data_IF_483225828875
#
_entry.id   IF_483225828875
#
_cell.length_a   1.000
_cell.length_b   1.000
_cell.length_c   1.000
_cell.angle_alpha   90.00
_cell.angle_beta   90.00
_cell.angle_gamma   90.00
#
_symmetry.space_group_name_H-M   'P 1'
#
loop_
_entity.id
_entity.type
_entity.pdbx_description
1 polymer ?
#
# COMPACT_ATOMS: atom_id res chain seq x y z
N UNK A 1 -42.77 -68.10 70.18
CA UNK A 1 -42.72 -68.88 69.20
C UNK A 1 -42.79 -68.34 67.82
N UNK A 2 -41.80 -68.37 67.11
CA UNK A 2 -41.13 -69.57 66.35
C UNK A 2 -40.58 -68.53 65.26
N UNK A 3 -39.33 -68.92 65.30
CA UNK A 3 -38.13 -68.98 63.83
C UNK A 3 -38.46 -68.00 62.83
N UNK A 4 -37.09 -67.54 62.92
CA UNK A 4 -36.06 -68.17 62.22
C UNK A 4 -35.89 -68.26 60.63
N UNK A 5 -34.96 -67.12 59.71
CA UNK A 5 -34.97 -67.33 58.28
C UNK A 5 -33.80 -66.46 57.70
N UNK A 6 -32.56 -66.65 58.08
CA UNK A 6 -31.50 -66.13 57.52
C UNK A 6 -31.47 -66.47 55.80
N UNK A 7 -31.31 -65.16 55.09
CA UNK A 7 -30.95 -65.57 53.77
C UNK A 7 -29.81 -64.96 53.51
N UNK A 8 -28.48 -65.96 53.11
CA UNK A 8 -27.19 -66.27 52.66
C UNK A 8 -27.79 -65.05 51.28
N UNK A 9 -27.28 -64.08 50.89
CA UNK A 9 -26.76 -63.57 49.79
C UNK A 9 -25.67 -62.75 49.74
N UNK A 10 -24.75 -63.06 48.99
CA UNK A 10 -23.46 -62.61 49.11
C UNK A 10 -23.51 -61.93 47.83
N UNK A 11 -23.57 -60.54 47.98
CA UNK A 11 -23.41 -59.67 46.21
C UNK A 11 -21.66 -59.37 46.29
N UNK A 12 -21.41 -60.23 45.25
CA UNK A 12 -20.02 -60.14 44.18
C UNK A 12 -20.26 -58.80 43.73
N UNK A 13 -19.65 -57.34 44.52
CA UNK A 13 -19.22 -56.26 44.35
C UNK A 13 -18.82 -56.32 43.27
N UNK A 14 -18.96 -56.64 41.85
CA UNK A 14 -18.36 -56.60 40.44
C UNK A 14 -17.58 -54.78 40.45
N UNK A 15 -16.42 -54.99 40.95
CA UNK A 15 -15.15 -53.82 40.67
C UNK A 15 -15.61 -53.39 38.89
N UNK A 16 -16.53 -52.23 38.55
CA UNK A 16 -16.29 -51.84 37.17
C UNK A 16 -14.50 -51.50 36.68
N UNK A 17 -14.77 -52.48 35.77
CA UNK A 17 -13.37 -52.67 34.89
C UNK A 17 -12.70 -50.64 34.55
N UNK A 18 -11.87 -50.97 34.92
CA UNK A 18 -11.24 -49.58 34.93
C UNK A 18 -10.92 -49.02 33.76
N UNK A 19 -11.43 -47.46 33.40
CA UNK A 19 -11.61 -47.32 32.33
C UNK A 19 -9.71 -46.86 31.57
N UNK A 20 -9.34 -47.61 29.94
CA UNK A 20 -8.63 -47.29 29.62
C UNK A 20 -7.68 -45.84 30.16
N UNK A 21 -6.81 -46.13 30.35
CA UNK A 21 -5.68 -44.35 30.65
C UNK A 21 -5.90 -43.78 29.33
N UNK A 22 -5.78 -42.34 29.88
CA UNK A 22 -5.96 -41.53 28.38
C UNK A 22 -4.70 -41.99 27.70
N UNK A 23 -5.05 -41.57 26.50
CA UNK A 23 -3.69 -41.72 25.79
C UNK A 23 -3.20 -40.37 26.08
N UNK A 24 -1.69 -40.57 25.74
CA UNK A 24 -0.53 -39.68 25.74
C UNK A 24 -0.95 -38.43 25.11
N UNK A 25 -1.38 -37.15 25.35
CA UNK A 25 -1.05 -36.37 25.15
C UNK A 25 -0.35 -35.67 23.50
N UNK A 26 -0.83 -35.43 22.67
CA UNK A 26 -0.16 -35.68 21.26
C UNK A 26 1.59 -34.35 21.96
N UNK A 27 2.88 -34.97 21.44
CA UNK A 27 4.06 -34.06 21.66
C UNK A 27 3.42 -32.37 21.27
N UNK A 28 4.13 -31.14 21.90
CA UNK A 28 3.62 -30.19 21.61
C UNK A 28 4.64 -29.38 20.33
N UNK A 29 4.16 -30.04 19.24
CA UNK A 29 4.55 -29.32 18.07
C UNK A 29 5.72 -28.56 18.20
N UNK A 30 6.93 -28.22 17.31
CA UNK A 30 7.94 -27.71 17.87
C UNK A 30 7.39 -26.27 17.56
N UNK A 31 7.07 -25.40 18.87
CA UNK A 31 7.01 -24.32 18.73
C UNK A 31 8.38 -23.22 17.51
N UNK A 32 7.46 -23.73 15.98
CA UNK A 32 7.93 -22.81 15.24
C UNK A 32 8.34 -21.05 15.97
N UNK A 33 9.42 -20.54 16.10
CA UNK A 33 9.57 -19.11 16.16
C UNK A 33 8.59 -18.20 15.79
N UNK A 34 7.45 -17.86 15.75
CA UNK A 34 6.92 -17.04 15.08
C UNK A 34 7.75 -15.75 14.74
N UNK A 35 8.16 -15.64 13.82
CA UNK A 35 9.20 -14.38 13.41
C UNK A 35 7.79 -13.21 13.02
N UNK A 36 7.83 -12.43 13.75
CA UNK A 36 6.72 -10.96 13.56
C UNK A 36 7.20 -10.62 11.83
N UNK A 37 6.05 -10.39 10.80
CA UNK A 37 6.43 -9.89 9.84
C UNK A 37 6.81 -8.09 10.24
N UNK A 38 7.39 -7.93 8.96
CA UNK A 38 8.24 -6.50 8.93
C UNK A 38 7.16 -5.09 9.62
N UNK A 39 7.78 -4.50 9.92
CA UNK A 39 6.57 -3.13 10.04
C UNK A 39 6.36 -2.57 8.20
N UNK A 40 5.44 -2.23 8.50
CA UNK A 40 4.95 -2.67 7.15
C UNK A 40 5.73 -0.33 6.28
N UNK A 41 5.38 0.02 7.16
CA UNK A 41 5.99 1.46 7.09
C UNK A 41 7.57 1.19 6.22
N UNK A 42 8.22 0.17 6.58
CA UNK A 42 9.51 -0.25 6.01
C UNK A 42 9.30 -0.40 4.80
N UNK A 43 8.42 -1.07 4.08
CA UNK A 43 7.82 -1.58 2.58
C UNK A 43 7.87 0.27 2.06
N UNK A 44 7.04 0.88 2.33
CA UNK A 44 6.41 2.43 1.94
C UNK A 44 7.86 3.15 1.65
N UNK A 45 8.74 3.00 2.97
CA UNK A 45 9.75 4.13 2.45
C UNK A 45 11.07 3.45 1.84
N UNK A 46 10.97 1.96 1.60
CA UNK A 46 11.68 1.81 0.41
C UNK A 46 11.32 2.07 -0.86
N UNK A 47 9.79 1.35 -1.26
CA UNK A 47 9.22 1.67 -2.48
C UNK A 47 8.92 3.53 -2.52
N UNK A 48 9.10 4.12 -1.97
CA UNK A 48 8.75 5.69 -2.11
C UNK A 48 10.37 5.97 -2.44
N UNK A 49 11.79 5.43 -1.89
CA UNK A 49 12.73 5.65 -2.38
C UNK A 49 13.33 5.06 -3.63
N UNK A 50 12.80 4.14 -4.25
CA UNK A 50 12.91 3.90 -5.23
C UNK A 50 11.85 4.34 -6.29
N UNK A 51 11.03 4.92 -5.92
CA UNK A 51 10.41 6.03 -7.09
C UNK A 51 10.72 7.14 -6.91
N UNK A 52 11.51 7.98 -5.95
CA UNK A 52 12.64 8.94 -6.00
C UNK A 52 13.51 8.57 -6.81
N UNK A 53 14.30 7.60 -6.55
CA UNK A 53 15.58 7.42 -7.69
C UNK A 53 15.10 7.49 -8.79
N UNK A 54 13.80 6.37 -9.62
CA UNK A 54 13.17 6.73 -10.96
C UNK A 54 13.00 7.90 -11.05
N UNK A 55 12.69 9.00 -10.56
CA UNK A 55 12.40 10.12 -10.66
C UNK A 55 13.87 11.08 -11.45
N UNK A 56 14.64 10.38 -11.05
CA UNK A 56 16.47 10.99 -11.66
C UNK A 56 16.78 10.60 -12.34
N UNK A 57 16.16 9.99 -13.94
CA UNK A 57 16.52 8.88 -14.39
C UNK A 57 15.44 9.04 -15.60
N UNK A 58 15.82 9.26 -17.26
CA UNK A 58 15.04 8.97 -18.04
C UNK A 58 15.70 8.05 -18.62
N UNK A 59 16.76 7.11 -18.61
CA UNK A 59 17.83 5.74 -18.82
C UNK A 59 16.75 4.64 -18.83
N UNK A 60 16.20 4.35 -20.11
CA UNK A 60 15.44 3.17 -19.79
C UNK A 60 16.08 1.72 -19.11
N UNK A 61 17.07 1.34 -19.44
CA UNK A 61 17.54 0.52 -18.79
C UNK A 61 17.78 0.29 -17.52
N UNK A 62 17.85 1.60 -16.38
CA UNK A 62 17.93 1.96 -15.38
C UNK A 62 16.54 1.97 -14.72
N UNK A 63 15.52 2.53 -15.61
CA UNK A 63 14.33 2.68 -14.84
C UNK A 63 13.85 1.03 -15.10
N UNK A 64 14.19 -0.22 -16.28
CA UNK A 64 13.53 -1.15 -16.31
C UNK A 64 14.32 -1.88 -15.41
N UNK A 65 15.47 -1.72 -15.00
CA UNK A 65 15.92 -2.25 -13.98
C UNK A 65 15.46 -2.39 -12.53
N UNK A 66 14.71 -1.10 -12.24
CA UNK A 66 14.33 -0.23 -10.83
C UNK A 66 12.98 -1.40 -10.91
N UNK A 67 12.14 -1.62 -12.23
CA UNK A 67 10.94 -2.58 -12.36
C UNK A 67 11.34 -3.57 -11.91
N UNK A 68 12.77 -4.80 -12.46
CA UNK A 68 13.01 -5.68 -12.28
C UNK A 68 13.01 -6.05 -10.79
N UNK A 69 13.93 -4.75 -10.37
CA UNK A 69 14.31 -4.73 -8.89
C UNK A 69 12.83 -5.27 -7.89
N UNK A 70 12.12 -4.28 -7.85
CA UNK A 70 10.73 -4.13 -7.76
C UNK A 70 9.48 -5.67 -7.90
N UNK A 71 9.98 -5.99 -9.17
CA UNK A 71 9.07 -7.26 -8.90
C UNK A 71 9.43 -8.18 -8.34
N UNK A 72 11.36 -8.58 -8.31
CA UNK A 72 11.71 -9.42 -7.86
C UNK A 72 11.03 -9.68 -6.45
N UNK A 73 11.36 -8.35 -6.04
CA UNK A 73 10.88 -8.01 -4.33
C UNK A 73 9.54 -8.85 -4.01
N UNK A 74 8.90 -8.19 -5.22
CA UNK A 74 7.25 -8.64 -4.66
C UNK A 74 7.09 -9.90 -4.88
N UNK A 75 7.57 -10.59 -5.96
CA UNK A 75 7.11 -12.29 -6.50
C UNK A 75 8.06 -13.02 -5.30
N UNK A 76 9.15 -12.23 -4.44
CA UNK A 76 9.75 -13.50 -3.22
C UNK A 76 9.15 -13.12 -2.06
N UNK A 77 8.69 -11.77 -1.90
CA UNK A 77 8.20 -11.68 -0.43
C UNK A 77 6.54 -11.12 -0.66
N UNK A 78 5.88 -11.32 -1.30
CA UNK A 78 4.39 -10.81 -1.29
C UNK A 78 3.60 -12.00 0.16
N UNK A 79 2.55 -11.36 0.97
CA UNK A 79 1.75 -12.33 1.42
C UNK A 79 0.96 -13.05 0.34
N UNK A 80 0.46 -14.20 0.86
CA UNK A 80 -1.24 -14.96 0.07
C UNK A 80 -2.06 -14.64 0.76
N UNK A 81 -2.26 -12.90 0.53
CA UNK A 81 -3.18 -11.97 1.58
C UNK A 81 -4.14 -11.38 0.20
N UNK A 82 -5.35 -11.13 -0.03
CA UNK A 82 -6.31 -10.95 -1.01
C UNK A 82 -5.33 -9.80 -1.14
N UNK A 83 -5.13 -8.16 -0.87
CA UNK A 83 -4.60 -7.65 -1.05
C UNK A 83 -3.27 -7.17 -1.85
N UNK A 84 -2.55 -8.71 -1.41
CA UNK A 84 -1.21 -8.29 -2.51
C UNK A 84 -1.64 -8.91 -4.01
N UNK A 85 -2.55 -9.45 -4.53
CA UNK A 85 -2.88 -9.02 -5.90
C UNK A 85 -3.26 -8.14 -6.02
N UNK A 86 -3.47 -6.79 -5.79
CA UNK A 86 -3.32 -5.54 -6.11
C UNK A 86 -1.87 -5.23 -7.14
N UNK A 87 -0.70 -5.76 -7.02
CA UNK A 87 0.04 -5.65 -7.80
C UNK A 87 -0.31 -5.35 -8.77
N UNK A 88 -0.45 -6.91 -10.06
CA UNK A 88 -1.21 -7.38 -11.03
C UNK A 88 -1.65 -5.86 -11.75
N UNK A 89 -2.79 -5.43 -10.64
CA UNK A 89 -3.55 -4.25 -11.16
C UNK A 89 -2.95 -2.88 -11.50
N UNK A 90 -1.72 -3.00 -10.65
CA UNK A 90 -0.52 -1.60 -10.69
C UNK A 90 -0.23 -1.89 -11.85
N UNK A 91 0.48 -2.91 -12.25
CA UNK A 91 1.26 -3.47 -13.69
C UNK A 91 0.44 -3.36 -14.82
N UNK A 92 -1.11 -4.29 -14.84
CA UNK A 92 -1.82 -3.37 -15.82
C UNK A 92 -2.31 -1.96 -15.96
N UNK A 93 -2.40 -1.20 -14.76
CA UNK A 93 -2.61 0.26 -14.96
C UNK A 93 -1.17 1.32 -15.60
N UNK A 94 0.09 0.37 -14.88
CA UNK A 94 1.32 0.81 -15.73
C UNK A 94 1.33 1.01 -17.23
N UNK A 95 0.95 -0.78 -17.70
CA UNK A 95 1.36 -0.76 -19.33
C UNK A 95 0.45 0.05 -19.85
N UNK A 96 -1.45 0.35 -18.74
CA UNK A 96 -2.01 1.40 -19.82
C UNK A 96 -1.49 2.52 -20.38
N UNK A 97 -1.15 3.31 -19.24
CA UNK A 97 -0.27 4.11 -18.97
C UNK A 97 0.78 4.46 -20.03
N UNK A 98 1.83 3.33 -20.24
CA UNK A 98 2.75 3.83 -21.30
C UNK A 98 1.97 3.65 -22.64
N UNK A 99 0.74 2.53 -23.05
CA UNK A 99 -0.13 2.35 -24.24
C UNK A 99 -0.52 3.85 -24.55
N UNK A 100 -1.03 4.14 -23.71
CA UNK A 100 -1.72 5.39 -23.54
C UNK A 100 -0.45 6.91 -24.26
N UNK A 101 0.35 7.32 -23.23
CA UNK A 101 1.23 7.69 -23.88
C UNK A 101 1.77 7.71 -25.42
N UNK A 102 1.87 6.72 -25.47
CA UNK A 102 2.67 6.31 -26.80
C UNK A 102 1.45 6.57 -27.98
N UNK A 103 0.08 6.08 -27.49
CA UNK A 103 -0.97 6.86 -28.80
C UNK A 103 -1.22 8.04 -28.72
N UNK A 104 -0.94 8.53 -27.43
CA UNK A 104 -1.51 10.67 -27.77
C UNK A 104 -0.30 11.04 -28.47
N UNK A 105 0.80 10.66 -28.66
CA UNK A 105 2.11 10.89 -29.07
C UNK A 105 1.87 10.81 -30.85
N UNK A 106 1.45 9.32 -30.76
CA UNK A 106 1.07 9.59 -32.42
C UNK A 106 0.49 10.12 -32.79
N UNK A 107 -1.02 10.30 -32.12
CA UNK A 107 -2.49 10.86 -32.77
C UNK A 107 -1.62 12.55 -32.30
N UNK A 108 -1.61 13.52 -31.81
CA UNK A 108 -0.81 14.81 -31.35
C UNK A 108 0.01 15.20 -31.92
N UNK A 109 0.80 14.18 -32.88
CA UNK A 109 2.13 14.73 -33.21
C UNK A 109 3.26 14.29 -32.28
N UNK A 110 4.55 14.48 -32.61
CA UNK A 110 5.81 14.15 -31.76
C UNK A 110 6.07 15.55 -31.10
N UNK A 111 5.91 15.92 -29.52
CA UNK A 111 6.32 17.29 -29.19
C UNK A 111 7.27 17.86 -29.24
N UNK A 112 8.98 16.85 -30.25
CA UNK A 112 10.43 17.42 -30.28
C UNK A 112 10.71 16.96 -31.58
N UNK A 113 10.89 18.30 -32.71
CA UNK A 113 11.21 18.19 -33.64
C UNK A 113 12.45 17.25 -33.89
N UNK A 114 12.33 15.71 -34.61
CA UNK A 114 13.27 14.93 -35.40
C UNK A 114 13.27 15.46 -36.66
N UNK A 115 14.71 14.41 -36.93
CA UNK A 115 14.97 14.38 -38.46
C UNK A 115 14.12 12.90 -38.42
N UNK A 116 14.25 11.69 -37.91
CA UNK A 116 13.91 10.55 -38.74
C UNK A 116 12.17 10.37 -38.62
N UNK A 117 11.31 10.51 -39.84
CA UNK A 117 9.71 10.87 -39.38
C UNK A 117 9.45 9.57 -40.12
N UNK A 118 8.38 8.64 -38.95
CA UNK A 118 8.32 7.56 -39.26
C UNK A 118 7.09 7.62 -40.69
N UNK A 119 5.61 8.28 -39.65
CA UNK A 119 4.89 8.94 -40.14
C UNK A 119 4.42 10.43 -40.14
N UNK A 120 3.74 10.97 -41.35
CA UNK A 120 3.18 11.70 -41.41
C UNK A 120 1.50 11.97 -41.52
N UNK A 121 0.74 12.43 -40.59
CA UNK A 121 -0.71 12.57 -39.63
C UNK A 121 -0.93 13.56 -40.80
N UNK A 122 -2.23 13.18 -41.57
CA UNK A 122 -2.69 14.77 -41.98
C UNK A 122 -2.80 15.46 -40.71
N UNK A 123 -2.48 17.02 -41.12
CA UNK A 123 -3.34 17.96 -39.38
C UNK A 123 -4.63 18.67 -39.84
N UNK A 124 -5.37 18.46 -39.26
CA UNK A 124 -6.96 18.58 -38.41
C UNK A 124 -6.59 20.16 -38.30
N UNK A 125 -7.40 21.32 -39.12
CA UNK A 125 -7.09 22.35 -38.56
C UNK A 125 -8.12 22.47 -36.94
N UNK A 126 -7.87 22.36 -35.82
CA UNK A 126 -8.73 22.41 -34.62
C UNK A 126 -9.20 24.28 -34.84
N UNK A 127 -10.61 24.11 -34.21
CA UNK A 127 -11.19 25.27 -34.07
C UNK A 127 -10.06 26.27 -33.21
N UNK A 128 -10.71 28.25 -33.26
CA UNK A 128 -9.69 29.15 -32.67
C UNK A 128 -9.81 28.86 -30.87
N UNK A 129 -10.96 28.08 -30.64
CA UNK A 129 -11.03 27.58 -29.35
C UNK A 129 -9.67 26.71 -28.25
N UNK A 130 -9.22 25.97 -29.23
CA UNK A 130 -8.83 24.68 -29.31
C UNK A 130 -7.23 25.23 -29.42
N UNK A 131 -6.56 26.22 -29.48
CA UNK A 131 -5.16 26.83 -29.50
C UNK A 131 -4.45 26.02 -29.00
N UNK A 132 -3.17 25.38 -29.37
CA UNK A 132 -2.01 24.52 -28.81
C UNK A 132 -2.48 23.08 -28.77
N UNK A 133 -3.12 22.84 -29.37
CA UNK A 133 -3.68 20.85 -29.20
C UNK A 133 -3.31 20.84 -30.97
N UNK A 134 -2.19 20.38 -31.50
CA UNK A 134 -2.44 19.91 -32.79
C UNK A 134 -2.45 18.45 -33.22
N UNK A 135 -3.76 18.30 -33.90
CA UNK A 135 -4.19 16.81 -34.01
C UNK A 135 -3.58 16.48 -35.30
N UNK A 136 -2.69 15.33 -35.59
CA UNK A 136 -1.46 14.85 -36.82
C UNK A 136 -0.36 15.74 -36.23
N UNK A 137 0.01 15.85 -37.80
CA UNK A 137 1.59 16.17 -38.16
C UNK A 137 2.56 14.72 -38.06
N UNK A 138 3.78 15.16 -38.34
CA UNK A 138 4.93 14.13 -37.90
C UNK A 138 5.06 13.76 -37.01
N UNK A 139 5.03 12.35 -37.16
CA UNK A 139 5.45 11.25 -35.88
C UNK A 139 6.98 10.68 -36.50
N UNK A 140 7.70 11.21 -35.16
CA UNK A 140 9.09 11.22 -35.31
C UNK A 140 9.52 10.10 -34.61
N UNK A 141 10.57 9.54 -35.10
CA UNK A 141 11.04 8.20 -34.24
C UNK A 141 11.89 8.91 -33.01
N UNK A 142 12.43 10.23 -32.91
CA UNK A 142 13.11 10.81 -31.65
C UNK A 142 11.26 10.85 -30.73
N UNK A 143 10.43 11.38 -31.02
CA UNK A 143 9.45 11.94 -30.70
C UNK A 143 9.03 10.68 -29.77
N UNK A 144 8.82 9.09 -30.69
CA UNK A 144 8.07 8.48 -29.73
C UNK A 144 9.39 8.15 -28.90
N UNK A 145 10.35 8.11 -28.79
CA UNK A 145 11.61 7.13 -27.85
C UNK A 145 11.39 8.14 -26.39
N UNK A 146 11.32 9.48 -26.84
CA UNK A 146 10.85 10.16 -25.87
C UNK A 146 9.71 9.86 -24.74
N UNK A 147 8.69 10.05 -25.52
CA UNK A 147 7.58 9.41 -25.11
C UNK A 147 7.35 8.51 -24.06
N UNK A 148 8.12 7.31 -24.95
CA UNK A 148 8.19 5.62 -24.24
C UNK A 148 9.39 5.91 -23.11
N UNK A 149 10.45 7.05 -23.10
CA UNK A 149 10.97 7.14 -21.90
C UNK A 149 10.14 7.84 -20.60
N UNK A 150 9.53 9.07 -20.96
CA UNK A 150 8.75 9.58 -20.14
C UNK A 150 7.77 8.44 -19.48
N UNK A 151 7.01 7.49 -20.57
CA UNK A 151 5.95 6.83 -20.17
C UNK A 151 6.74 5.40 -18.94
N UNK A 152 7.66 5.42 -19.27
CA UNK A 152 8.51 4.06 -18.59
C UNK A 152 8.93 5.03 -17.21
N UNK A 153 9.04 6.46 -17.08
CA UNK A 153 9.06 6.81 -15.88
C UNK A 153 7.80 6.85 -15.13
N UNK A 154 6.77 7.03 -15.19
CA UNK A 154 5.73 6.82 -14.99
C UNK A 154 5.16 5.91 -14.09
N UNK A 155 5.54 4.66 -15.08
CA UNK A 155 4.35 3.15 -15.18
C UNK A 155 6.46 2.57 -13.83
N UNK A 156 7.28 2.62 -14.03
CA UNK A 156 7.93 2.78 -12.82
C UNK A 156 7.83 3.50 -11.64
N UNK A 157 7.27 4.12 -11.72
CA UNK A 157 6.50 5.33 -10.22
C UNK A 157 5.35 4.56 -9.61
N UNK A 158 4.56 4.20 -10.81
CA UNK A 158 3.19 3.39 -10.52
C UNK A 158 3.74 1.70 -9.95
N UNK A 159 4.71 1.15 -10.36
CA UNK A 159 5.11 -0.13 -10.25
C UNK A 159 5.42 -0.32 -8.61
N UNK A 160 6.42 0.58 -8.52
CA UNK A 160 7.06 1.16 -6.93
C UNK A 160 6.14 1.39 -5.81
N UNK A 161 4.68 2.39 -6.15
CA UNK A 161 3.51 1.84 -5.75
C UNK A 161 2.62 0.90 -5.15
N UNK A 162 2.47 0.27 -6.22
CA UNK A 162 2.15 -1.24 -6.07
C UNK A 162 2.85 -2.23 -5.55
N UNK A 163 4.26 -2.25 -5.59
CA UNK A 163 5.14 -3.20 -4.62
C UNK A 163 4.73 -2.37 -2.94
N UNK A 164 4.63 -1.47 -2.75
CA UNK A 164 4.12 -1.15 -1.58
C UNK A 164 3.23 -1.42 -0.67
N UNK A 165 1.85 -1.51 -2.05
CA UNK A 165 0.70 -2.13 -1.54
C UNK A 165 0.79 -3.71 -1.58
N UNK A 166 1.70 -4.41 -2.46
CA UNK A 166 1.10 -5.39 -2.04
C UNK A 166 2.32 -6.42 -1.45
N UNK A 167 3.33 -5.56 -0.43
CA UNK A 167 3.95 -5.74 0.61
C UNK A 167 3.34 -5.37 2.03
N UNK A 168 3.11 -3.95 2.00
CA UNK A 168 2.62 -3.71 3.33
C UNK A 168 1.35 -4.09 3.47
N UNK A 169 0.72 -4.85 4.97
CA UNK A 169 -0.58 -4.75 5.21
C UNK A 169 -1.15 -3.66 5.34
N UNK A 170 -2.36 -2.84 4.85
CA UNK A 170 -2.76 -1.86 4.93
C UNK A 170 -3.37 -1.44 6.65
N UNK A 171 -4.31 -2.71 6.89
CA UNK A 171 -4.42 -2.68 8.52
C UNK A 171 -3.57 -2.70 9.68
N UNK A 172 -2.03 -2.97 9.33
CA UNK A 172 -0.73 -2.34 10.26
C UNK A 172 -0.40 -1.42 9.95
N UNK A 173 -0.16 -0.92 8.93
CA UNK A 173 -0.21 0.68 8.83
C UNK A 173 -1.23 1.60 9.08
N UNK A 174 -1.76 1.61 9.32
CA UNK A 174 -3.01 2.21 10.52
C UNK A 174 -2.85 2.52 11.00
N UNK A 175 -2.62 1.17 12.04
CA UNK A 175 -2.53 1.01 13.79
C UNK A 175 -1.05 1.87 13.58
N UNK A 176 -0.29 1.77 12.89
CA UNK A 176 1.25 2.60 13.30
C UNK A 176 0.88 3.98 13.24
N UNK A 177 -0.19 4.93 12.81
CA UNK A 177 -0.38 6.13 12.43
C UNK A 177 -0.03 6.79 13.78
N UNK A 178 0.44 7.89 14.25
CA UNK A 178 0.61 8.85 15.65
C UNK A 178 -0.73 8.58 16.01
N UNK A 179 -0.70 9.01 17.33
CA UNK A 179 -2.09 8.72 18.20
C UNK A 179 -3.28 9.90 17.90
N UNK A 180 -2.34 11.06 17.12
CA UNK A 180 -3.52 11.87 16.96
C UNK A 180 -4.03 11.85 15.63
N UNK A 181 -3.75 11.12 15.20
CA UNK A 181 -4.54 10.21 14.04
C UNK A 181 -5.42 8.91 14.07
N UNK A 182 -5.24 8.22 15.51
CA UNK A 182 -5.82 7.19 15.44
C UNK A 182 -7.60 7.15 15.31
N UNK A 183 -7.92 8.54 15.80
CA UNK A 183 -9.00 7.60 15.76
C UNK A 183 -9.67 7.55 14.33
N UNK A 184 -9.39 8.49 13.48
CA UNK A 184 -9.34 8.02 11.75
C UNK A 184 -8.89 6.90 11.42
N UNK A 185 -7.88 6.20 12.00
CA UNK A 185 -7.25 5.10 11.85
C UNK A 185 -7.92 3.99 11.88
N UNK A 186 -8.72 4.04 13.06
CA UNK A 186 -9.78 3.33 13.33
C UNK A 186 -11.07 2.99 12.42
N UNK A 187 -11.77 4.09 12.57
CA UNK A 187 -12.77 4.18 11.69
C UNK A 187 -12.22 3.72 9.70
N UNK A 188 -11.11 4.30 9.33
CA UNK A 188 -10.78 3.72 7.91
C UNK A 188 -10.43 1.88 8.13
N UNK A 189 -9.91 1.68 9.66
CA UNK A 189 -9.68 0.03 9.63
C UNK A 189 -11.32 -0.63 9.98
N UNK A 190 -11.92 0.16 10.06
CA UNK A 190 -13.37 -0.33 10.31
C UNK A 190 -14.09 -0.39 9.31
N UNK A 191 -14.31 0.35 8.39
CA UNK A 191 -14.41 0.50 6.88
C UNK A 191 -13.92 -0.53 5.80
N UNK A 192 -12.60 -0.95 6.24
CA UNK A 192 -11.87 -1.70 5.47
C UNK A 192 -12.08 -3.53 5.46
N UNK A 193 -12.77 -3.20 6.69
CA UNK A 193 -12.82 -5.07 7.39
C UNK A 193 -14.66 -5.17 7.13
N UNK A 194 -15.21 -3.68 7.16
CA UNK A 194 -16.73 -3.89 6.46
C UNK A 194 -16.76 -4.13 5.20
N UNK A 195 -15.94 -3.19 4.16
CA UNK A 195 -16.37 -3.44 2.48
C UNK A 195 -16.57 -4.74 2.25
N UNK A 196 -15.11 -5.85 2.89
CA UNK A 196 -15.35 -7.37 1.98
C UNK A 196 -16.89 -8.12 2.47
N UNK A 197 -17.27 -7.62 4.00
CA UNK A 197 -18.34 -8.67 4.27
C UNK A 197 -19.64 -7.82 3.45
N UNK A 198 -19.59 -6.67 3.56
CA UNK A 198 -20.74 -6.51 2.40
C UNK A 198 -20.98 -6.96 1.05
N UNK A 199 -19.62 -6.63 0.51
CA UNK A 199 -19.69 -8.14 -1.02
C UNK A 199 -20.11 -9.23 -0.55
N UNK A 200 -19.72 -9.85 0.37
CA UNK A 200 -19.76 -11.16 0.34
C UNK A 200 -21.57 -11.40 0.97
N UNK A 201 -22.38 -10.01 1.78
CA UNK A 201 -23.66 -10.36 1.79
C UNK A 201 -24.55 -9.84 0.29
N UNK A 202 -23.66 -9.03 -0.23
CA UNK A 202 -24.46 -9.06 -1.31
C UNK A 202 -24.42 -10.01 -2.17
N UNK A 203 -23.51 -10.86 -2.00
CA UNK A 203 -23.15 -12.09 -3.27
C UNK A 203 -24.13 -13.41 -2.64
N UNK A 204 -24.22 -13.61 -0.94
CA UNK A 204 -25.06 -14.64 -0.36
C UNK A 204 -26.77 -14.32 -1.02
N UNK A 205 -26.84 -12.94 -1.06
CA UNK A 205 -28.23 -12.25 -1.25
C UNK A 205 -28.98 -12.84 -2.28
N UNK A 206 -27.96 -12.23 -3.35
CA UNK A 206 -28.15 -12.53 -4.98
C UNK A 206 -28.12 -14.05 -4.95
N UNK A 207 -27.33 -15.30 -4.26
CA UNK A 207 -27.52 -16.60 -4.46
C UNK A 207 -28.42 -16.71 -3.79
N UNK A 208 -29.07 -16.61 -2.80
CA UNK A 208 -30.60 -16.78 -2.47
C UNK A 208 -31.74 -16.36 -3.11
N UNK A 209 -31.56 -14.86 -3.73
CA UNK A 209 -32.90 -14.88 -4.44
C UNK A 209 -33.10 -15.99 -5.85
N UNK A 210 -31.33 -16.00 -6.49
CA UNK A 210 -31.57 -17.28 -7.94
C UNK A 210 -31.69 -18.21 -7.38
N UNK A 211 -31.96 -19.06 -6.31
CA UNK A 211 -32.56 -19.95 -6.13
C UNK A 211 -33.92 -20.26 -5.68
N UNK A 212 -34.56 -18.74 -5.64
CA UNK A 212 -35.96 -18.77 -5.92
C UNK A 212 -36.49 -18.19 -6.99
N UNK A 213 -36.06 -18.42 -8.16
CA UNK A 213 -35.98 -17.68 -9.34
C UNK A 213 -36.09 -16.06 -9.37
N UNK A 214 -35.57 -15.59 -8.46
CA UNK A 214 -35.70 -13.96 -9.15
C UNK A 214 -34.43 -13.22 -9.55
N UNK A 215 -33.97 -13.62 -10.53
CA UNK A 215 -33.18 -12.87 -11.22
C UNK A 215 -32.98 -11.11 -10.83
N UNK A 216 -32.21 -10.80 -10.43
CA UNK A 216 -31.82 -9.60 -10.04
C UNK A 216 -31.50 -8.77 -11.53
N UNK A 217 -32.54 -8.13 -12.06
CA UNK A 217 -32.21 -7.34 -13.24
C UNK A 217 -32.71 -5.95 -13.46
N UNK A 218 -31.79 -4.67 -13.58
CA UNK A 218 -32.27 -3.42 -13.52
C UNK A 218 -32.04 -3.08 -11.88
N UNK A 219 -32.52 -1.23 -11.78
CA UNK A 219 -32.13 -0.64 -10.66
C UNK A 219 -33.07 -1.66 -10.01
N UNK A 220 -34.42 -1.33 -10.06
CA UNK A 220 -34.98 -2.42 -9.05
C UNK A 220 -34.03 -3.52 -7.93
N UNK A 221 -33.93 -4.75 -9.07
CA UNK A 221 -33.26 -5.57 -8.59
C UNK A 221 -32.14 -4.93 -7.53
N UNK A 222 -30.87 -4.40 -8.01
CA UNK A 222 -29.91 -3.59 -7.34
C UNK A 222 -31.09 -3.21 -5.49
N UNK A 223 -31.92 -2.04 -5.58
CA UNK A 223 -32.36 -2.01 -4.56
C UNK A 223 -32.97 -2.98 -3.47
N UNK A 224 -33.60 -3.48 -4.45
CA UNK A 224 -34.38 -4.88 -4.00
C UNK A 224 -33.03 -5.84 -2.91
N UNK A 225 -31.81 -5.91 -3.16
CA UNK A 225 -30.53 -6.32 -2.84
C UNK A 225 -30.13 -5.76 -1.61
N UNK A 226 -29.87 -4.53 -2.26
CA UNK A 226 -29.23 -3.28 -1.62
C UNK A 226 -29.77 -2.87 0.16
N UNK A 227 -31.13 -2.44 -0.23
CA UNK A 227 -32.05 -2.43 1.06
C UNK A 227 -31.41 -3.35 2.43
N UNK A 228 -31.48 -5.04 2.00
CA UNK A 228 -31.73 -5.65 3.36
C UNK A 228 -30.15 -5.85 3.65
N UNK A 229 -29.12 -5.40 2.34
CA UNK A 229 -27.73 -5.43 3.02
C UNK A 229 -27.23 -4.60 4.10
N UNK A 230 -27.76 -3.22 3.14
CA UNK A 230 -27.56 -2.01 4.53
C UNK A 230 -28.57 -2.18 5.84
N UNK A 231 -29.00 -2.39 5.69
CA UNK A 231 -30.15 -2.39 7.07
C UNK A 231 -28.98 -3.68 8.04
N UNK A 232 -28.77 -4.75 7.18
CA UNK A 232 -27.64 -5.80 8.12
C UNK A 232 -26.51 -5.02 8.22
N UNK A 233 -26.10 -4.04 7.77
CA UNK A 233 -25.38 -3.70 7.64
C UNK A 233 -25.09 -2.19 8.99
N UNK A 234 -26.51 -1.30 8.80
CA UNK A 234 -26.48 -0.66 9.97
C UNK A 234 -26.50 -1.56 11.19
N UNK A 235 -27.16 -2.51 11.37
CA UNK A 235 -27.68 -3.40 12.74
C UNK A 235 -25.80 -3.91 13.07
N UNK A 236 -24.89 -3.87 12.25
CA UNK A 236 -23.76 -4.29 12.77
C UNK A 236 -22.90 -3.00 13.16
N UNK A 237 -23.40 -2.29 12.52
CA UNK A 237 -22.41 -1.12 12.99
C UNK A 237 -22.71 -0.04 14.01
N UNK A 238 -24.30 -0.66 14.64
CA UNK A 238 -24.78 0.14 15.82
C UNK A 238 -23.71 -0.51 17.08
N UNK A 239 -24.21 -2.08 16.80
CA UNK A 239 -23.64 -3.46 17.57
C UNK A 239 -21.97 -3.41 17.82
N UNK A 240 -21.55 -3.13 16.71
CA UNK A 240 -19.93 -2.32 16.80
C UNK A 240 -19.74 -1.22 17.33
N UNK A 241 -20.48 -0.12 17.34
CA UNK A 241 -20.25 1.08 18.20
C UNK A 241 -20.50 0.43 19.78
N UNK A 242 -21.94 0.09 20.12
CA UNK A 242 -21.78 -0.66 21.12
C UNK A 242 -20.94 -0.76 22.38
N UNK A 243 -20.25 -2.35 21.50
CA UNK A 243 -19.06 -2.91 21.63
C UNK A 243 -17.38 -2.01 22.12
N UNK A 244 -17.61 -1.51 20.98
CA UNK A 244 -16.99 -0.47 21.35
C UNK A 244 -16.82 0.65 22.48
N UNK A 245 -18.18 1.14 22.54
CA UNK A 245 -18.25 2.11 24.28
C UNK A 245 -17.73 1.03 25.40
N UNK A 246 -18.64 -0.06 25.09
CA UNK A 246 -18.71 -0.96 26.16
C UNK A 246 -16.68 -1.20 27.01
N UNK A 247 -16.14 -0.94 25.85
CA UNK A 247 -14.49 -0.97 26.13
C UNK A 247 -13.43 0.25 26.10
N UNK A 248 -14.97 1.13 26.35
CA UNK A 248 -14.16 2.21 26.42
C UNK A 248 -13.67 3.28 25.43
N UNK A 249 -13.63 3.07 24.16
CA UNK A 249 -13.21 3.66 23.05
C UNK A 249 -13.84 4.87 23.15
N UNK A 250 -13.50 6.17 22.10
CA UNK A 250 -13.40 7.54 22.21
C UNK A 250 -13.64 8.00 23.59
N UNK A 251 -13.54 7.69 24.52
CA UNK A 251 -12.73 8.41 25.79
C UNK A 251 -11.49 9.42 25.37
N UNK A 252 -11.65 10.61 25.36
CA UNK A 252 -10.89 11.88 25.29
C UNK A 252 -10.34 12.11 26.52
N UNK A 253 -8.76 11.76 27.39
CA UNK A 253 -8.28 12.40 28.20
C UNK A 253 -8.91 13.85 28.51
N UNK A 254 -9.01 14.07 29.36
CA UNK A 254 -9.64 15.71 29.52
C UNK A 254 -8.17 16.63 29.64
N UNK A 255 -7.88 17.25 28.36
CA UNK A 255 -6.49 17.94 27.73
C UNK A 255 -7.13 19.17 28.37
N UNK A 256 -5.80 19.95 29.44
CA UNK A 256 -6.35 21.26 29.61
C UNK A 256 -6.15 22.14 28.20
N UNK A 257 -7.15 23.15 28.23
CA UNK A 257 -7.44 24.06 26.85
C UNK A 257 -6.17 24.85 26.18
N UNK A 258 -5.54 25.50 27.00
CA UNK A 258 -3.96 25.96 26.73
C UNK A 258 -3.30 24.89 25.77
N UNK A 259 -3.13 23.65 26.22
CA UNK A 259 -2.46 22.67 25.94
C UNK A 259 -3.00 22.18 24.04
N UNK A 260 -4.29 21.90 24.30
CA UNK A 260 -5.04 21.71 22.96
C UNK A 260 -5.09 22.91 22.15
N UNK A 261 -4.54 24.01 22.53
CA UNK A 261 -4.74 25.40 21.54
C UNK A 261 -3.09 25.33 21.36
N UNK A 262 -2.57 24.53 21.83
CA UNK A 262 -1.07 24.98 21.20
C UNK A 262 -0.42 23.92 19.91
N UNK A 263 -1.10 23.07 20.67
CA UNK A 263 -1.27 21.46 19.64
C UNK A 263 -1.68 21.78 18.12
N UNK A 264 -3.23 22.89 18.36
CA UNK A 264 -3.69 22.68 17.36
C UNK A 264 -3.02 23.96 16.49
N UNK A 265 -2.16 24.75 17.37
CA UNK A 265 -1.69 25.71 16.61
C UNK A 265 -0.55 25.22 15.57
N UNK A 266 0.48 24.66 16.51
CA UNK A 266 1.39 24.10 15.68
C UNK A 266 1.00 22.96 14.74
N UNK A 267 -0.13 22.12 14.80
CA UNK A 267 -0.33 21.37 13.31
C UNK A 267 -0.85 22.17 12.35
N UNK A 268 -1.84 23.46 12.85
CA UNK A 268 -2.31 24.21 11.45
C UNK A 268 -1.42 25.18 11.30
N UNK A 269 -0.37 25.73 12.09
CA UNK A 269 0.56 26.37 11.68
C UNK A 269 1.62 25.95 10.76
N UNK A 270 2.15 24.53 11.29
CA UNK A 270 2.82 23.32 10.49
C UNK A 270 2.25 23.06 8.80
N UNK A 271 1.02 23.10 9.00
CA UNK A 271 0.44 22.80 7.35
C UNK A 271 0.41 24.10 6.62
N UNK A 272 -0.11 25.13 7.19
CA UNK A 272 0.35 26.48 6.55
C UNK A 272 1.59 26.57 6.19
N UNK A 273 2.73 26.03 7.01
CA UNK A 273 3.90 26.38 6.68
C UNK A 273 4.47 25.73 5.30
N UNK A 274 3.94 24.13 5.59
CA UNK A 274 4.12 23.36 4.05
C UNK A 274 3.64 24.10 3.12
N UNK A 275 2.32 24.71 2.95
CA UNK A 275 1.71 25.41 1.70
C UNK A 275 2.58 26.55 1.33
N UNK A 276 2.97 27.41 1.85
CA UNK A 276 3.77 28.27 2.48
C UNK A 276 4.98 28.01 0.98
N UNK A 277 5.64 26.77 2.10
CA UNK A 277 6.98 26.65 1.39
C UNK A 277 6.61 25.96 -0.26
N UNK A 278 6.07 25.13 -0.35
CA UNK A 278 5.32 24.74 -1.28
C UNK A 278 5.63 25.40 -2.53
N UNK A 279 4.55 26.83 -2.24
CA UNK A 279 4.12 27.97 -2.97
C UNK A 279 5.74 28.43 -3.56
N UNK A 280 6.70 28.51 -2.40
CA UNK A 280 7.49 29.89 -2.49
C UNK A 280 8.67 28.53 -3.30
N UNK A 281 8.56 27.60 -3.45
CA UNK A 281 9.37 26.91 -4.59
C UNK A 281 9.01 26.43 -5.64
N UNK A 282 7.77 27.00 -5.66
CA UNK A 282 7.04 27.00 -7.36
C UNK A 282 7.24 28.44 -7.82
N UNK A 283 7.61 29.32 -7.11
CA UNK A 283 7.64 30.77 -7.32
C UNK A 283 8.84 30.89 -8.02
N UNK A 284 9.52 31.73 -8.68
CA UNK A 284 10.72 32.21 -9.68
C UNK A 284 11.17 33.25 -8.17
N UNK A 285 10.95 33.94 -7.72
CA UNK A 285 11.16 34.87 -6.70
C UNK A 285 11.18 33.91 -5.44
N UNK A 286 10.70 32.63 -4.74
CA UNK A 286 10.73 31.80 -3.53
C UNK A 286 11.80 30.96 -3.63
N UNK A 287 12.67 30.72 -4.54
CA UNK A 287 13.91 29.54 -3.86
C UNK A 287 14.86 30.06 -2.54
N UNK A 288 15.02 30.58 -2.46
CA UNK A 288 15.45 31.38 -1.08
C UNK A 288 14.62 31.16 -0.21
N UNK A 289 13.28 31.46 0.18
CA UNK A 289 12.88 31.10 1.22
C UNK A 289 11.77 29.83 0.89
N UNK A 290 11.60 29.44 0.36
CA UNK A 290 10.65 27.83 0.13
C UNK A 290 11.38 27.17 0.65
N UNK A 291 12.53 26.77 0.51
CA UNK A 291 13.32 25.45 1.49
C UNK A 291 13.20 25.52 2.95
N UNK A 292 13.75 26.64 3.62
CA UNK A 292 13.57 26.53 4.85
C UNK A 292 11.68 26.65 5.59
N UNK A 293 11.02 27.69 4.81
CA UNK A 293 9.96 27.43 5.44
C UNK A 293 8.92 26.10 4.99
N UNK A 294 9.11 25.68 4.13
CA UNK A 294 8.49 24.19 4.13
C UNK A 294 9.10 23.27 5.00
N UNK A 295 10.80 23.45 5.29
CA UNK A 295 11.49 22.61 6.71
C UNK A 295 10.86 22.96 8.11
N UNK A 296 10.71 24.17 8.02
CA UNK A 296 10.14 24.49 9.62
C UNK A 296 8.72 24.46 9.53
N UNK A 297 7.69 24.34 8.62
CA UNK A 297 6.90 23.75 8.52
C UNK A 297 6.10 22.60 8.84
N UNK A 298 7.41 21.58 7.79
CA UNK A 298 6.87 19.79 8.33
C UNK A 298 7.70 19.78 9.61
N UNK A 299 8.59 20.51 10.36
CA UNK A 299 9.17 20.23 11.59
C UNK A 299 7.79 20.83 12.84
N UNK A 300 7.17 21.87 12.97
CA UNK A 300 6.18 22.16 13.68
C UNK A 300 5.10 21.29 13.29
N UNK A 301 4.59 20.68 12.54
CA UNK A 301 3.37 19.55 11.96
C UNK A 301 3.92 18.45 12.53
N UNK A 302 5.46 17.97 12.35
CA UNK A 302 5.47 16.54 13.18
C UNK A 302 5.26 16.82 14.49
N UNK A 303 5.94 17.66 15.17
CA UNK A 303 6.11 18.30 16.78
C UNK A 303 4.47 18.43 17.20
N UNK A 304 3.42 19.03 16.58
CA UNK A 304 2.23 19.02 16.83
C UNK A 304 1.68 17.38 16.86
N UNK A 305 1.66 17.67 15.97
CA UNK A 305 1.61 15.52 15.92
C UNK A 305 1.91 15.01 17.03
N UNK A 306 2.88 15.01 17.06
CA UNK A 306 3.96 14.14 18.42
C UNK A 306 3.14 14.57 19.40
N UNK A 307 3.28 15.80 19.95
CA UNK A 307 2.74 15.72 21.16
C UNK A 307 1.56 16.00 21.06
N UNK A 308 0.48 15.59 20.71
CA UNK A 308 -1.03 15.37 20.74
C UNK A 308 -0.66 13.71 20.77
N UNK A 309 -0.20 13.00 20.22
CA UNK A 309 -0.10 11.26 20.03
C UNK A 309 0.54 11.07 21.70
N UNK A 310 1.16 11.85 22.30
CA UNK A 310 1.64 11.79 23.55
C UNK A 310 0.75 11.30 24.65
N UNK A 311 -0.48 12.20 24.62
CA UNK A 311 -1.37 12.38 25.34
C UNK A 311 -2.91 11.62 25.19
N UNK A 312 -2.56 10.57 24.23
CA UNK A 312 -4.01 9.87 24.27
C UNK A 312 -3.05 8.53 25.33
N UNK A 313 -3.94 8.78 26.18
CA UNK A 313 -4.25 7.75 27.60
C UNK A 313 -4.54 6.02 26.84
N UNK A 314 -3.55 5.46 26.56
CA UNK A 314 -3.63 4.09 25.59
C UNK A 314 -2.52 3.19 25.60
N UNK A 315 -3.26 2.10 26.92
CA UNK A 315 -2.37 0.59 26.22
C UNK A 315 -1.95 0.11 24.88
N UNK A 316 -0.78 0.04 24.61
CA UNK A 316 -0.61 -0.50 23.43
C UNK A 316 -0.44 -2.05 23.54
N UNK A 317 -1.35 -2.90 23.50
CA UNK A 317 -1.03 -4.48 22.92
C UNK A 317 -0.13 -4.74 22.12
N UNK A 318 1.00 -4.84 22.04
CA UNK A 318 2.50 -5.38 21.07
C UNK A 318 2.22 -4.37 20.45
N UNK A 319 2.94 -3.43 20.38
CA UNK A 319 3.25 -2.41 19.56
C UNK A 319 4.53 -2.69 18.56
N UNK A 320 3.83 -2.77 16.78
CA UNK A 320 5.00 -2.88 16.22
C UNK A 320 6.28 -2.09 15.91
N UNK A 321 7.40 -3.04 16.21
CA UNK A 321 8.57 -2.23 16.35
C UNK A 321 9.45 -2.31 15.32
N UNK A 322 10.05 -0.81 15.08
CA UNK A 322 11.11 -1.28 14.42
C UNK A 322 12.48 -1.90 14.50
N UNK A 323 12.07 -3.47 13.97
CA UNK A 323 13.53 -3.89 13.97
C UNK A 323 14.89 -3.80 13.36
N UNK A 324 15.85 -3.86 13.39
CA UNK A 324 17.07 -3.89 12.79
C UNK A 324 16.92 -4.19 11.37
N UNK A 325 16.12 -4.87 11.07
CA UNK A 325 15.42 -5.92 9.21
C UNK A 325 15.02 -4.42 8.37
N UNK A 326 13.54 -3.90 9.31
CA UNK A 326 12.91 -3.17 8.86
C UNK A 326 13.92 -1.78 8.52
N UNK A 327 14.90 -1.28 9.70
CA UNK A 327 15.92 -0.33 9.23
C UNK A 327 16.96 -0.95 7.84
N UNK A 328 17.29 -1.61 7.67
CA UNK A 328 17.85 -2.16 6.73
C UNK A 328 17.07 -2.37 5.43
N UNK A 329 16.09 -2.49 5.40
CA UNK A 329 15.12 -2.52 4.03
C UNK A 329 15.09 -1.10 3.81
N UNK A 330 14.59 0.02 4.76
CA UNK A 330 14.57 1.30 4.75
C UNK A 330 15.71 1.92 4.24
N UNK A 331 17.07 1.74 4.80
CA UNK A 331 18.17 1.64 4.53
C UNK A 331 18.92 1.15 2.59
N UNK A 332 18.49 0.51 2.33
CA UNK A 332 18.62 -0.36 1.36
C UNK A 332 17.96 0.63 0.07
N UNK A 333 16.38 1.01 0.41
CA UNK A 333 15.97 1.81 -0.23
C UNK A 333 16.31 3.49 -0.44
N UNK A 334 16.97 3.66 0.84
CA UNK A 334 17.31 5.32 0.99
C UNK A 334 18.42 5.47 0.31
N UNK A 335 19.55 4.32 -0.11
CA UNK A 335 20.82 4.68 -0.26
C UNK A 335 20.99 4.16 -2.29
N UNK A 336 20.00 3.48 -2.49
CA UNK A 336 19.68 3.49 -4.15
C UNK A 336 19.23 4.96 -4.27
N UNK A 337 18.21 5.79 -3.77
CA UNK A 337 18.13 6.88 -3.97
C UNK A 337 19.31 8.06 -3.89
N UNK A 338 19.70 8.13 -2.75
CA UNK A 338 20.84 9.09 -2.54
C UNK A 338 22.09 8.64 -3.11
N UNK A 339 22.09 7.51 -3.90
CA UNK A 339 23.40 7.02 -4.98
C UNK A 339 22.58 7.47 -6.78
N UNK A 340 21.27 7.39 -6.65
CA UNK A 340 21.14 8.05 -8.02
C UNK A 340 20.80 9.01 -8.28
N UNK A 341 20.99 10.38 -6.99
CA UNK A 341 20.83 11.37 -6.74
C UNK A 341 22.88 11.86 -7.32
N UNK A 342 23.47 11.04 -6.51
CA UNK A 342 24.70 11.68 -6.49
C UNK A 342 25.03 11.67 -8.04
N UNK A 343 24.77 9.88 -8.59
CA UNK A 343 24.78 9.75 -10.01
C UNK A 343 24.44 11.40 -10.55
N UNK A 344 22.98 11.37 -10.82
CA UNK A 344 22.98 12.78 -11.32
C UNK A 344 23.42 13.92 -11.22
N UNK A 345 24.13 14.25 -10.05
CA UNK A 345 25.20 15.44 -9.98
C UNK A 345 26.03 15.31 -10.74
N UNK A 346 27.35 13.77 -10.15
CA UNK A 346 28.30 13.90 -11.08
C UNK A 346 28.11 13.74 -12.98
N UNK A 347 27.47 13.02 -13.38
CA UNK A 347 27.09 12.59 -14.93
C UNK A 347 25.99 12.76 -15.09
N UNK A 348 25.40 13.61 -15.64
CA UNK A 348 23.91 14.04 -15.62
C UNK A 348 23.38 13.31 -17.23
N UNK A 349 24.18 13.31 -17.88
CA UNK A 349 24.10 12.66 -19.41
C UNK A 349 23.81 11.29 -19.50
N UNK A 350 24.52 10.50 -18.29
CA UNK A 350 24.30 9.27 -18.28
C UNK A 350 22.77 8.83 -17.96
N UNK A 351 22.34 9.63 -16.71
CA UNK A 351 20.61 9.22 -16.64
C UNK A 351 20.02 9.68 -17.49
N UNK A 352 20.20 10.67 -18.44
CA UNK A 352 19.44 11.55 -19.41
C UNK A 352 20.01 10.75 -20.73
N UNK A 353 19.92 10.03 -21.79
CA UNK A 353 20.01 10.04 -22.69
C UNK A 353 19.58 10.25 -24.09
N UNK A 354 20.39 11.33 -24.48
CA UNK A 354 19.98 12.25 -25.63
C UNK A 354 18.64 11.57 -26.83
N UNK A 355 17.97 12.16 -26.99
CA UNK A 355 17.24 11.84 -28.12
C UNK A 355 17.24 12.62 -29.37
N UNK A 356 17.92 13.17 -29.09
CA UNK A 356 18.40 14.32 -30.71
C UNK A 356 19.57 14.88 -30.51
N UNK A 357 19.99 13.81 -31.65
CA UNK A 357 20.29 13.23 -32.59
C UNK A 357 19.94 11.70 -30.92
N UNK A 358 19.60 10.29 -31.95
CA UNK A 358 18.68 9.55 -31.65
C UNK A 358 20.23 8.46 -31.25
N UNK A 359 20.45 8.06 -29.66
CA UNK A 359 21.36 7.30 -29.25
C UNK A 359 21.10 6.13 -28.50
N UNK A 360 21.56 5.45 -28.97
CA UNK A 360 21.46 3.81 -28.16
C UNK A 360 21.77 4.26 -26.72
N UNK A 361 20.79 4.04 -25.62
CA UNK A 361 20.96 3.86 -24.29
C UNK A 361 21.76 3.12 -24.08
N UNK A 362 22.74 3.90 -23.03
CA UNK A 362 23.65 2.90 -22.53
C UNK A 362 23.44 2.58 -20.80
N UNK A 363 23.58 1.25 -20.27
CA UNK A 363 23.72 1.03 -19.15
C UNK A 363 25.24 1.45 -18.09
N UNK A 364 24.96 2.80 -17.47
CA UNK A 364 26.06 3.33 -16.78
C UNK A 364 25.84 1.92 -15.27
N UNK A 365 27.10 1.36 -15.64
CA UNK A 365 27.54 0.37 -14.33
C UNK A 365 27.69 0.45 -13.14
N UNK A 366 27.74 2.01 -12.40
CA UNK A 366 27.89 1.83 -11.22
C UNK A 366 26.20 2.63 -10.75
N UNK A 367 25.59 2.87 -11.20
CA UNK A 367 24.10 3.59 -10.86
C UNK A 367 23.33 2.28 -11.45
N UNK A 368 23.48 1.34 -12.11
CA UNK A 368 23.28 -0.06 -12.33
C UNK A 368 23.68 -0.91 -10.86
N UNK A 369 24.58 -0.59 -10.50
CA UNK A 369 25.25 -1.83 -9.02
C UNK A 369 24.37 -0.95 -8.05
N UNK A 370 23.96 0.37 -7.82
CA UNK A 370 23.50 0.93 -6.88
C UNK A 370 21.91 0.81 -7.14
N UNK A 371 21.34 0.58 -8.02
CA UNK A 371 20.08 -0.24 -8.37
C UNK A 371 20.15 -1.24 -7.24
N UNK A 372 20.95 -2.05 -7.74
CA UNK A 372 20.75 -3.63 -7.11
C UNK A 372 20.72 -3.84 -5.50
N UNK A 373 21.02 -2.69 -4.55
CA UNK A 373 21.15 -2.60 -3.44
C UNK A 373 19.38 -2.52 -2.91
N UNK A 374 18.73 -2.33 -4.25
CA UNK A 374 17.10 -2.53 -4.10
C UNK A 374 17.06 -3.54 -3.63
N UNK A 375 17.99 -4.94 -3.90
CA UNK A 375 17.09 -6.10 -3.93
C UNK A 375 17.21 -7.03 -2.31
N UNK A 376 17.93 -6.07 -1.79
CA UNK A 376 18.33 -6.35 -0.24
C UNK A 376 17.46 -6.96 0.48
N UNK A 377 15.57 -6.27 0.33
CA UNK A 377 15.06 -6.72 0.48
C UNK A 377 14.70 -7.60 0.59
N UNK A 378 15.42 -8.62 -0.63
CA UNK A 378 14.58 -10.15 -0.63
C UNK A 378 15.66 -10.81 -0.44
N UNK A 379 16.75 -10.38 0.72
CA UNK A 379 17.65 -11.86 1.40
C UNK A 379 17.60 -11.59 2.78
N UNK A 380 17.35 -10.41 3.31
CA UNK A 380 16.72 -9.89 4.79
C UNK A 380 15.42 -10.31 5.63
N UNK A 381 14.63 -10.30 4.83
CA UNK A 381 12.96 -10.58 5.28
C UNK A 381 12.85 -12.00 5.09
N UNK A 382 12.37 -12.55 5.91
CA UNK A 382 11.80 -13.87 5.59
C UNK A 382 10.55 -14.00 4.48
N UNK A 383 10.88 -15.23 4.14
CA UNK A 383 9.72 -15.99 3.06
C UNK A 383 8.86 -15.83 3.93
N UNK A 384 7.54 -15.27 3.45
CA UNK A 384 5.91 -15.67 3.43
C UNK A 384 5.75 -17.32 4.11
N UNK A 385 4.91 -17.82 5.18
CA UNK A 385 5.03 -18.59 5.33
C UNK A 385 3.37 -19.48 4.61
N UNK A 386 3.75 -20.81 4.03
CA UNK A 386 2.77 -20.80 3.17
C UNK A 386 1.57 -21.17 3.98
N UNK A 387 0.56 -20.73 3.63
CA UNK A 387 -0.95 -21.24 4.02
C UNK A 387 -1.32 -22.40 4.50
N UNK A 388 -1.32 -23.28 5.58
CA UNK A 388 -1.50 -24.82 5.44
C UNK A 388 -3.03 -25.24 5.00
N UNK A 389 -3.14 -25.72 4.17
CA UNK A 389 -4.06 -25.93 3.36
C UNK A 389 -5.01 -26.73 4.18
N UNK A 390 -6.07 -26.36 4.76
CA UNK A 390 -7.14 -26.93 5.05
C UNK A 390 -7.57 -28.07 4.36
N UNK A 391 -6.77 -29.52 4.81
CA UNK A 391 -7.37 -30.64 4.09
C UNK A 391 -8.81 -30.39 4.16
N UNK A 392 -9.79 -30.71 3.15
CA UNK A 392 -11.28 -31.34 3.11
C UNK A 392 -11.74 -32.18 3.92
N UNK A 393 -12.40 -32.29 5.25
CA UNK A 393 -13.04 -32.85 6.24
C UNK A 393 -14.13 -33.56 5.30
#
# INVERSE_FOLDING_TARGET
>A
MGTGGTPSGGDTLSVPASAPAPAPAPAPAPRHRYRPPLHPGAWWLWALALGTAATRTTNPLLLALLIAVSAYVVITRRPHAPWSRSYGAFVKLALAVLVIRLLFTTILGSPIPGTHTLVTLPEVPLPDWAQGIRLGGRVTAEGLTFALYDAMKLATLLICVGAANALANPSRLLKSLPGALYEMGVAVVVALTFAPNLIADVQRLRAARRLRGRPDRGVRGLLQVGLPVLEGALERSVALAAAMDARGYGRTAQVPAPVRRATAALTLGGLLGVCAGTYGLLTAAGGTYGIPVLLAGVAAALTGLWLGGRRTVRTRYRPDRWDARAWLVTASGAAVAALLFLAAARDPAALHPGVVPLVAPSLPLWPAAAVLLGLLPAFVTPAPHPVPVKEPS
#
